data_IF_930363964223
#
_entry.id   IF_930363964223
#
_cell.length_a   1.000
_cell.length_b   1.000
_cell.length_c   1.000
_cell.angle_alpha   90.00
_cell.angle_beta   90.00
_cell.angle_gamma   90.00
#
_symmetry.space_group_name_H-M   'P 1'
#
loop_
_entity.id
_entity.type
_entity.pdbx_description
1 polymer ?
#
# COMPACT_ATOMS: atom_id res chain seq x y z
N UNK A 1 -18.97 12.23 -31.57
CA UNK A 1 -17.89 12.34 -30.37
C UNK A 1 -17.93 13.05 -28.98
N UNK A 2 -18.23 13.87 -28.94
CA UNK A 2 -18.45 15.23 -28.12
C UNK A 2 -19.29 14.84 -26.58
N UNK A 3 -20.16 13.85 -26.98
CA UNK A 3 -20.93 13.43 -25.81
C UNK A 3 -19.92 12.77 -24.76
N UNK A 4 -18.90 12.22 -25.56
CA UNK A 4 -18.03 11.80 -24.25
C UNK A 4 -17.20 12.69 -23.50
N UNK A 5 -16.50 13.62 -24.36
CA UNK A 5 -16.09 14.78 -23.35
C UNK A 5 -16.48 15.25 -22.91
N UNK A 6 -17.99 15.51 -22.78
CA UNK A 6 -19.06 16.43 -21.61
C UNK A 6 -19.13 15.59 -20.13
N UNK A 7 -18.85 13.82 -20.47
CA UNK A 7 -19.17 12.74 -19.61
C UNK A 7 -17.57 13.03 -18.55
N UNK A 8 -16.57 13.49 -19.54
CA UNK A 8 -14.91 13.42 -18.55
C UNK A 8 -14.57 14.97 -18.48
N UNK A 9 -15.35 15.96 -18.19
CA UNK A 9 -14.79 17.03 -18.05
C UNK A 9 -13.88 17.30 -16.96
N UNK A 10 -14.21 16.21 -15.80
CA UNK A 10 -13.04 16.75 -14.52
C UNK A 10 -11.97 16.02 -15.31
N UNK A 11 -12.80 14.85 -15.72
CA UNK A 11 -10.62 13.92 -15.19
C UNK A 11 -10.18 14.63 -16.54
N UNK A 12 -10.60 15.17 -17.70
CA UNK A 12 -10.07 16.19 -18.81
C UNK A 12 -9.21 16.97 -18.23
N UNK A 13 -10.00 18.06 -18.23
CA UNK A 13 -9.54 19.24 -17.19
C UNK A 13 -7.88 18.65 -15.84
N UNK A 14 -8.18 17.93 -15.28
CA UNK A 14 -7.03 17.19 -14.75
C UNK A 14 -5.50 17.30 -15.57
N UNK A 15 -5.97 16.53 -16.54
CA UNK A 15 -5.06 15.80 -17.45
C UNK A 15 -3.95 17.21 -18.32
N UNK A 16 -5.34 18.24 -19.14
CA UNK A 16 -4.94 19.24 -19.55
C UNK A 16 -4.04 20.34 -18.71
N UNK A 17 -4.55 19.87 -17.31
CA UNK A 17 -3.43 21.18 -16.19
C UNK A 17 -1.83 20.19 -16.42
N UNK A 18 -1.87 18.70 -16.11
CA UNK A 18 -0.62 18.28 -15.98
C UNK A 18 0.21 18.35 -17.15
N UNK A 19 -0.77 18.26 -18.60
CA UNK A 19 0.31 18.26 -19.57
C UNK A 19 0.96 19.96 -19.51
N UNK A 20 0.29 20.80 -19.41
CA UNK A 20 0.08 22.46 -19.34
C UNK A 20 1.69 22.14 -17.78
N UNK A 21 1.46 21.63 -16.71
CA UNK A 21 3.02 21.69 -15.90
C UNK A 21 3.86 20.89 -16.94
N UNK A 22 3.92 19.71 -16.84
CA UNK A 22 5.05 18.60 -17.52
C UNK A 22 5.60 19.42 -19.01
N UNK A 23 4.66 20.04 -19.94
CA UNK A 23 5.12 20.36 -21.27
C UNK A 23 4.76 21.90 -21.43
N UNK A 24 5.74 22.85 -20.90
CA UNK A 24 5.61 24.40 -20.83
C UNK A 24 5.38 24.84 -22.26
N UNK A 25 5.72 23.98 -23.04
CA UNK A 25 5.18 24.29 -24.42
C UNK A 25 4.02 23.37 -25.37
N UNK A 26 3.37 22.77 -24.85
CA UNK A 26 2.19 21.89 -25.01
C UNK A 26 1.56 22.38 -26.41
N UNK A 27 0.99 23.31 -26.42
CA UNK A 27 0.57 24.39 -27.47
C UNK A 27 1.16 24.15 -28.71
N UNK A 28 2.43 24.21 -28.56
CA UNK A 28 3.52 24.15 -30.12
C UNK A 28 3.55 23.25 -30.29
N UNK A 29 3.87 22.08 -28.99
CA UNK A 29 3.64 20.41 -29.95
C UNK A 29 2.48 19.93 -29.76
N UNK A 30 1.37 20.82 -30.65
CA UNK A 30 0.17 20.16 -30.63
C UNK A 30 -0.65 19.22 -30.12
N UNK A 31 -0.41 18.80 -28.26
CA UNK A 31 -0.77 18.18 -27.74
C UNK A 31 -1.92 18.71 -27.30
N UNK A 32 -3.04 17.12 -28.10
CA UNK A 32 -4.79 17.60 -27.82
C UNK A 32 -4.88 16.77 -26.60
N UNK A 33 -5.39 16.86 -25.11
CA UNK A 33 -5.36 16.35 -24.42
C UNK A 33 -6.91 15.19 -24.27
N UNK A 34 -7.15 15.63 -24.96
CA UNK A 34 -8.63 14.28 -24.88
C UNK A 34 -7.84 13.54 -25.86
N UNK A 35 -7.37 13.44 -27.41
CA UNK A 35 -6.96 12.71 -28.15
C UNK A 35 -5.84 11.57 -27.44
N UNK A 36 -5.17 12.26 -26.19
CA UNK A 36 -4.05 12.04 -25.66
C UNK A 36 -4.93 11.29 -24.39
N UNK A 37 -6.07 11.40 -23.68
CA UNK A 37 -6.81 10.75 -22.95
C UNK A 37 -7.50 9.47 -23.52
N UNK A 38 -8.28 9.94 -24.66
CA UNK A 38 -8.89 8.11 -25.65
C UNK A 38 -8.17 7.27 -26.00
N UNK A 39 -6.73 7.86 -26.58
CA UNK A 39 -5.78 6.45 -27.08
C UNK A 39 -4.96 5.80 -25.66
N UNK A 40 -5.14 6.56 -25.16
CA UNK A 40 -4.29 5.94 -23.69
C UNK A 40 -4.89 5.22 -22.35
N UNK A 41 -4.63 3.87 -21.76
CA UNK A 41 -5.44 3.86 -20.66
C UNK A 41 -5.20 4.18 -19.12
N UNK A 42 -5.48 5.40 -19.20
CA UNK A 42 -5.80 6.29 -18.11
C UNK A 42 -6.61 5.46 -17.29
N UNK A 43 -6.37 5.44 -15.98
CA UNK A 43 -7.75 4.98 -14.89
C UNK A 43 -8.61 6.33 -14.65
N UNK A 44 -9.66 6.13 -14.94
CA UNK A 44 -10.80 7.57 -15.11
C UNK A 44 -11.76 7.60 -14.73
N UNK A 45 -12.85 8.39 -14.11
CA UNK A 45 -13.98 7.72 -14.12
C UNK A 45 -14.95 9.21 -14.62
N UNK A 46 -16.45 9.19 -15.12
CA UNK A 46 -17.39 9.89 -15.68
C UNK A 46 -17.75 10.54 -14.66
N UNK A 47 -18.21 12.07 -14.79
CA UNK A 47 -18.35 13.15 -13.92
C UNK A 47 -19.96 12.64 -13.04
N UNK A 48 -20.36 11.89 -13.68
CA UNK A 48 -21.91 11.74 -12.70
C UNK A 48 -21.10 10.45 -11.67
N UNK A 49 -19.93 9.47 -12.18
CA UNK A 49 -19.97 8.40 -11.04
C UNK A 49 -19.03 9.12 -10.03
N UNK A 50 -18.13 10.57 -10.22
CA UNK A 50 -17.59 11.55 -9.27
C UNK A 50 -18.53 12.43 -8.39
N UNK A 51 -19.52 12.35 -8.83
CA UNK A 51 -20.64 13.36 -8.48
C UNK A 51 -21.69 11.92 -7.67
N UNK A 52 -21.82 11.35 -7.90
CA UNK A 52 -22.21 10.12 -7.22
C UNK A 52 -21.35 9.28 -5.84
N UNK A 53 -20.34 9.81 -5.43
CA UNK A 53 -18.88 9.11 -5.25
C UNK A 53 -18.62 7.92 -5.37
N UNK A 54 -19.00 7.68 -6.35
CA UNK A 54 -18.97 5.67 -7.21
C UNK A 54 -17.28 6.16 -7.22
N UNK A 55 -16.29 6.83 -7.43
CA UNK A 55 -15.11 7.22 -7.50
C UNK A 55 -14.66 8.21 -6.94
N UNK A 56 -13.33 8.78 -6.62
CA UNK A 56 -12.75 10.14 -6.09
C UNK A 56 -11.97 10.56 -7.37
N UNK A 57 -11.09 12.02 -7.24
CA UNK A 57 -10.58 12.28 -8.01
C UNK A 57 -9.04 11.87 -7.21
N UNK A 58 -8.13 11.55 -8.42
CA UNK A 58 -6.93 11.52 -8.10
C UNK A 58 -6.10 12.60 -8.28
N UNK A 59 -5.06 12.51 -7.01
CA UNK A 59 -4.20 13.73 -7.80
C UNK A 59 -2.81 13.06 -8.07
N UNK A 60 -2.79 13.49 -9.70
CA UNK A 60 -1.60 12.65 -10.20
C UNK A 60 -0.01 12.92 -10.30
N UNK A 61 0.08 14.59 -9.86
CA UNK A 61 1.54 15.16 -9.27
C UNK A 61 2.19 14.36 -7.87
N UNK A 62 1.08 13.41 -7.26
CA UNK A 62 1.70 13.16 -5.98
C UNK A 62 1.50 11.44 -6.13
N UNK A 63 1.53 11.03 -7.87
CA UNK A 63 1.60 9.58 -7.81
C UNK A 63 3.25 9.06 -8.30
N UNK A 64 3.55 8.01 -7.83
CA UNK A 64 5.31 7.26 -8.32
C UNK A 64 4.60 6.34 -9.88
N UNK A 65 4.80 7.37 -11.07
CA UNK A 65 4.42 6.61 -12.29
C UNK A 65 5.84 7.42 -13.21
N UNK A 66 5.72 6.45 -14.30
CA UNK A 66 6.65 7.21 -15.56
C UNK A 66 5.55 7.51 -17.00
N UNK A 67 4.52 7.09 -16.93
CA UNK A 67 3.67 7.66 -18.42
C UNK A 67 2.44 8.01 -17.74
N UNK A 68 1.55 7.51 -17.50
CA UNK A 68 0.00 7.51 -17.73
C UNK A 68 -0.53 7.63 -16.30
N UNK A 69 -0.46 8.77 -14.90
CA UNK A 69 -0.88 8.79 -14.12
C UNK A 69 -2.59 8.41 -14.03
N UNK A 70 -3.28 7.89 -12.75
CA UNK A 70 -4.21 7.51 -12.80
C UNK A 70 -5.31 8.91 -12.55
N UNK A 71 -5.87 9.46 -13.23
CA UNK A 71 -6.88 10.31 -13.05
C UNK A 71 -8.21 10.33 -11.79
N UNK A 72 -8.59 9.23 -11.67
CA UNK A 72 -9.46 9.16 -10.82
C UNK A 72 -9.22 7.83 -10.28
N UNK A 73 -9.81 7.54 -9.06
CA UNK A 73 -9.80 5.74 -8.17
C UNK A 73 -11.16 5.67 -8.00
N UNK A 74 -11.66 4.10 -8.36
CA UNK A 74 -12.92 3.23 -8.15
C UNK A 74 -12.80 2.31 -7.45
N UNK A 75 -13.65 1.55 -6.48
CA UNK A 75 -13.25 0.06 -5.85
C UNK A 75 -13.35 -0.89 -7.01
N UNK A 76 -11.97 -1.92 -6.85
CA UNK A 76 -11.33 -2.89 -7.17
C UNK A 76 -11.70 -4.29 -6.31
N UNK A 77 -13.00 -4.67 -6.87
CA UNK A 77 -12.75 -6.45 -6.41
C UNK A 77 -11.29 -7.07 -6.66
N UNK A 78 -10.79 -7.75 -5.62
CA UNK A 78 -9.66 -8.74 -5.68
C UNK A 78 -10.02 -10.03 -4.67
N UNK A 79 -9.08 -11.34 -4.94
CA UNK A 79 -9.33 -11.77 -4.53
C UNK A 79 -8.05 -12.13 -3.31
N UNK A 80 -8.25 -12.41 -2.14
CA UNK A 80 -6.75 -12.35 -1.23
C UNK A 80 -5.77 -13.47 -1.70
N UNK A 81 -4.42 -13.92 -1.89
CA UNK A 81 -3.78 -14.65 -1.83
C UNK A 81 -3.29 -15.46 -0.69
N UNK A 82 -3.30 -14.78 0.21
CA UNK A 82 -3.12 -15.45 1.95
C UNK A 82 -4.39 -16.75 2.03
N UNK A 83 -5.02 -15.60 1.94
CA UNK A 83 -6.70 -16.23 2.48
C UNK A 83 -7.79 -17.10 1.68
N UNK A 84 -8.05 -16.58 0.41
CA UNK A 84 -8.70 -17.25 -0.40
C UNK A 84 -10.03 -16.25 -0.20
N UNK A 85 -10.05 -15.14 0.36
CA UNK A 85 -11.36 -14.26 0.56
C UNK A 85 -11.44 -13.38 -0.46
N UNK A 86 -12.65 -12.61 -0.61
CA UNK A 86 -12.86 -11.42 -1.88
C UNK A 86 -12.62 -9.98 -0.73
N UNK A 87 -11.80 -9.13 -1.52
CA UNK A 87 -11.55 -7.75 -0.99
C UNK A 87 -11.70 -6.87 -1.88
N UNK A 88 -12.03 -5.84 -1.12
CA UNK A 88 -12.46 -4.81 -2.27
C UNK A 88 -11.14 -3.27 -1.79
N UNK A 89 -9.98 -3.53 -3.15
CA UNK A 89 -9.39 -2.48 -2.66
C UNK A 89 -10.03 -0.89 -2.59
N UNK A 90 -10.10 -0.42 -1.44
CA UNK A 90 -11.18 0.43 -1.97
C UNK A 90 -10.76 1.67 -2.70
N UNK A 91 -11.73 2.91 -3.33
CA UNK A 91 -11.07 3.81 -4.31
C UNK A 91 -10.50 5.03 -3.09
N UNK A 92 -10.34 5.31 -1.21
CA UNK A 92 -9.72 5.93 -0.69
C UNK A 92 -8.40 5.06 -0.31
N UNK A 93 -8.36 3.71 -0.43
CA UNK A 93 -7.52 2.87 0.04
C UNK A 93 -6.63 3.45 -1.51
N UNK A 94 -6.82 3.13 -2.68
CA UNK A 94 -5.79 3.65 -3.65
C UNK A 94 -5.68 4.83 -3.70
N UNK A 95 -5.94 6.03 -3.16
CA UNK A 95 -5.66 7.13 -3.37
C UNK A 95 -4.36 7.10 -1.65
N UNK A 96 -4.48 6.50 -0.47
CA UNK A 96 -3.37 6.79 0.14
C UNK A 96 -2.59 5.81 -0.11
N UNK A 97 -2.34 4.83 -1.18
CA UNK A 97 -1.61 4.11 -1.71
C UNK A 97 -0.81 4.46 -2.74
N UNK A 98 -1.25 4.98 -3.81
CA UNK A 98 -0.62 5.92 -5.03
C UNK A 98 -0.16 7.23 -4.13
N UNK A 99 -0.99 8.01 -3.71
CA UNK A 99 -0.56 9.30 -3.06
C UNK A 99 0.23 9.80 -2.18
N UNK A 100 -0.21 9.07 -0.82
CA UNK A 100 0.62 9.43 0.10
C UNK A 100 1.63 7.91 0.38
N UNK A 101 1.41 6.91 -0.16
CA UNK A 101 3.01 5.87 -0.07
C UNK A 101 3.17 5.22 -0.96
N UNK A 102 3.14 6.35 -2.29
CA UNK A 102 3.99 6.61 -3.05
C UNK A 102 4.37 4.74 -3.98
N UNK A 103 3.59 3.94 -3.71
CA UNK A 103 3.37 2.73 -4.71
C UNK A 103 3.74 3.04 -5.90
N UNK A 104 4.37 2.24 -6.67
CA UNK A 104 3.83 2.07 -8.01
C UNK A 104 2.67 1.91 -8.75
N UNK A 105 1.99 2.83 -9.54
CA UNK A 105 0.72 3.08 -9.77
C UNK A 105 0.37 1.64 -10.44
N UNK A 106 1.18 0.68 -10.76
CA UNK A 106 0.77 -0.70 -11.17
C UNK A 106 0.38 -1.79 -10.85
N UNK A 107 1.08 -1.42 -9.10
CA UNK A 107 0.84 -2.31 -8.02
C UNK A 107 -0.06 -2.18 -7.42
N UNK A 108 -0.93 -3.39 -7.01
CA UNK A 108 -2.00 -3.56 -6.14
C UNK A 108 -2.18 -4.66 -5.23
N UNK A 109 -2.71 -4.50 -4.24
CA UNK A 109 -2.61 -5.21 -3.20
C UNK A 109 -3.05 -6.43 -2.94
N UNK A 110 -1.88 -7.31 -3.35
CA UNK A 110 -2.27 -9.41 -3.71
C UNK A 110 -2.95 -9.75 -2.18
N UNK A 111 -2.98 -9.00 -0.91
CA UNK A 111 -3.50 -9.71 0.22
C UNK A 111 -4.63 -8.77 0.49
N UNK A 112 -5.49 -9.03 1.62
CA UNK A 112 -6.41 -8.14 1.95
C UNK A 112 -5.71 -7.85 3.16
N UNK A 113 -6.52 -6.04 3.80
CA UNK A 113 -6.11 -5.70 4.62
C UNK A 113 -5.64 -6.41 5.98
N UNK A 114 -6.26 -7.44 6.50
CA UNK A 114 -6.01 -8.41 7.74
C UNK A 114 -5.13 -9.62 7.66
N UNK A 115 -4.79 -9.88 6.66
CA UNK A 115 -3.46 -10.84 6.46
C UNK A 115 -2.19 -9.49 5.82
N UNK A 116 -2.19 -8.77 5.28
CA UNK A 116 -1.33 -7.38 4.95
C UNK A 116 -0.66 -7.11 6.45
N UNK A 117 -1.65 -7.01 7.62
CA UNK A 117 -1.05 -6.76 8.72
C UNK A 117 -0.59 -7.80 9.67
N UNK A 118 -0.99 -9.19 9.32
CA UNK A 118 -0.38 -10.27 10.04
C UNK A 118 0.77 -10.30 9.82
N UNK A 119 1.20 -10.41 8.35
CA UNK A 119 2.31 -10.08 7.16
C UNK A 119 3.37 -9.53 7.72
N UNK A 120 3.23 -8.28 8.07
CA UNK A 120 3.64 -7.42 8.60
C UNK A 120 3.86 -7.55 10.13
N UNK A 121 3.12 -8.01 11.08
CA UNK A 121 3.19 -8.28 12.14
C UNK A 121 4.53 -9.59 12.41
N UNK A 122 4.33 -10.84 11.84
CA UNK A 122 5.32 -11.90 11.45
C UNK A 122 6.64 -11.18 11.57
N UNK A 123 6.46 -10.77 10.26
CA UNK A 123 8.26 -9.67 9.59
C UNK A 123 8.84 -8.88 11.23
N UNK A 124 7.98 -7.95 11.39
CA UNK A 124 8.50 -7.63 13.00
C UNK A 124 9.12 -8.35 14.33
N UNK A 125 8.32 -9.51 13.97
CA UNK A 125 8.43 -10.68 15.14
C UNK A 125 9.39 -10.98 14.72
N UNK A 126 9.88 -11.61 13.43
CA UNK A 126 10.84 -11.95 12.87
C UNK A 126 12.19 -11.74 13.00
N UNK A 127 12.00 -9.87 12.77
CA UNK A 127 13.21 -9.47 12.69
C UNK A 127 13.60 -9.36 14.23
N UNK A 128 12.66 -8.76 15.29
CA UNK A 128 12.94 -8.14 16.77
C UNK A 128 14.38 -10.05 17.10
N UNK A 129 13.28 -11.11 16.96
CA UNK A 129 13.85 -12.60 17.23
C UNK A 129 15.09 -12.58 16.68
N UNK A 130 15.70 -12.18 15.45
CA UNK A 130 17.00 -12.33 14.75
C UNK A 130 18.02 -11.32 15.68
N UNK A 131 17.75 -10.10 15.97
CA UNK A 131 18.60 -8.97 16.24
C UNK A 131 18.95 -9.62 17.67
N UNK A 132 18.16 -10.03 18.59
CA UNK A 132 17.99 -10.28 20.01
C UNK A 132 19.12 -11.72 20.10
N UNK A 133 18.73 -12.74 19.02
CA UNK A 133 19.20 -13.97 19.30
C UNK A 133 20.64 -14.18 18.17
N UNK A 134 21.10 -13.07 17.95
CA UNK A 134 22.50 -12.88 17.45
C UNK A 134 23.61 -12.32 19.05
N UNK A 135 22.49 -11.59 19.95
CA UNK A 135 23.94 -11.67 21.05
C UNK A 135 23.37 -13.53 21.77
N UNK A 136 25.07 -12.94 22.28
CA UNK A 136 25.44 -14.02 23.38
C UNK A 136 24.46 -14.51 24.51
N UNK A 137 24.25 -15.80 24.53
CA UNK A 137 22.91 -15.55 26.04
C UNK A 137 23.45 -15.33 27.01
N UNK A 138 24.77 -15.05 27.66
CA UNK A 138 25.14 -14.07 28.64
C UNK A 138 24.48 -12.76 28.82
N UNK A 139 24.69 -12.30 27.68
CA UNK A 139 24.50 -10.96 27.26
C UNK A 139 22.94 -10.18 27.01
N UNK A 140 22.23 -11.18 26.75
CA UNK A 140 20.49 -10.79 26.77
C UNK A 140 20.39 -10.29 28.10
N UNK A 141 19.36 -8.51 27.89
CA UNK A 141 18.93 -8.47 29.17
C UNK A 141 17.83 -9.03 29.63
N UNK A 142 17.16 -9.34 30.59
CA UNK A 142 15.96 -9.83 31.08
C UNK A 142 14.45 -9.19 30.27
N UNK A 143 14.31 -7.64 29.67
CA UNK A 143 13.73 -7.90 28.66
C UNK A 143 13.54 -8.48 27.51
N UNK A 144 14.78 -8.51 26.98
CA UNK A 144 15.17 -9.04 25.39
C UNK A 144 14.48 -10.59 25.66
N UNK A 145 15.09 -11.45 26.68
CA UNK A 145 14.33 -12.71 27.07
C UNK A 145 12.65 -12.73 27.49
N UNK A 146 12.15 -12.00 27.93
CA UNK A 146 11.02 -11.32 28.09
C UNK A 146 10.02 -11.59 26.65
N UNK A 147 10.66 -10.59 25.85
CA UNK A 147 10.49 -10.32 24.52
C UNK A 147 10.65 -11.54 23.62
N UNK A 148 11.58 -12.56 24.00
CA UNK A 148 11.78 -13.67 23.25
C UNK A 148 10.55 -14.86 23.68
N UNK A 149 10.09 -15.00 24.76
CA UNK A 149 9.57 -15.62 25.36
C UNK A 149 8.03 -15.26 24.95
N UNK A 150 7.87 -14.36 24.68
CA UNK A 150 6.22 -13.65 23.95
C UNK A 150 5.89 -13.84 22.87
N UNK A 151 6.78 -13.70 21.84
CA UNK A 151 6.78 -13.76 20.51
C UNK A 151 6.87 -15.39 20.14
N UNK A 152 7.80 -16.36 21.15
CA UNK A 152 6.99 -18.20 20.80
C UNK A 152 6.09 -18.37 21.65
N UNK A 153 5.06 -17.66 22.38
CA UNK A 153 4.17 -18.26 23.21
C UNK A 153 3.33 -18.00 21.76
N UNK A 154 3.31 -16.49 21.38
CA UNK A 154 2.21 -16.30 20.42
C UNK A 154 2.45 -17.14 19.26
N UNK A 155 3.59 -17.86 18.47
CA UNK A 155 3.96 -18.30 17.36
C UNK A 155 3.94 -20.04 17.85
N UNK A 156 3.43 -20.34 19.18
CA UNK A 156 2.85 -21.87 19.57
C UNK A 156 4.10 -22.83 19.17
N UNK A 157 5.07 -22.18 20.34
CA UNK A 157 6.56 -23.04 19.87
C UNK A 157 6.83 -23.34 21.37
N UNK A 158 6.45 -24.19 22.01
CA UNK A 158 6.32 -24.51 23.73
C UNK A 158 8.15 -24.78 23.54
N UNK A 159 8.13 -25.79 23.27
CA UNK A 159 10.36 -26.28 23.51
C UNK A 159 11.10 -24.96 24.11
N UNK A 160 10.65 -24.09 22.41
CA UNK A 160 11.46 -22.81 22.90
C UNK A 160 11.01 -21.50 23.71
N UNK A 161 9.68 -21.54 23.82
CA UNK A 161 9.22 -21.40 25.38
C UNK A 161 10.31 -21.42 26.51
N UNK A 162 10.24 -22.68 26.93
CA UNK A 162 10.80 -23.41 28.08
C UNK A 162 12.44 -23.39 28.02
N UNK A 163 12.68 -23.22 26.79
CA UNK A 163 14.09 -22.85 26.70
C UNK A 163 14.40 -21.03 27.49
N UNK A 164 14.18 -20.49 26.83
CA UNK A 164 14.23 -19.14 27.23
C UNK A 164 13.93 -18.78 28.41
N UNK A 165 12.51 -19.63 28.81
CA UNK A 165 11.92 -19.18 30.32
C UNK A 165 12.92 -19.45 31.13
N UNK A 166 13.46 -20.87 30.69
CA UNK A 166 14.64 -21.12 31.52
C UNK A 166 16.18 -19.98 32.06
N UNK A 167 16.70 -19.56 31.14
CA UNK A 167 17.34 -18.62 31.04
C UNK A 167 17.03 -17.02 31.36
N UNK A 168 15.77 -17.09 31.47
CA UNK A 168 15.13 -15.58 32.23
C UNK A 168 14.96 -15.83 33.75
N UNK A 169 14.48 -16.83 34.00
CA UNK A 169 14.31 -17.41 35.71
C UNK A 169 15.84 -17.52 35.70
N UNK A 170 16.94 -18.12 35.59
CA UNK A 170 18.12 -18.00 35.76
C UNK A 170 18.68 -16.56 36.15
N UNK A 171 18.51 -15.67 34.96
CA UNK A 171 19.24 -14.30 35.25
C UNK A 171 18.24 -13.27 36.02
N UNK A 172 17.20 -13.58 36.65
CA UNK A 172 16.28 -12.77 37.56
C UNK A 172 16.92 -12.83 38.79
N UNK A 173 17.47 -14.70 39.06
CA UNK A 173 17.95 -15.03 40.27
C UNK A 173 19.01 -14.20 40.69
N UNK A 174 19.85 -14.10 39.37
CA UNK A 174 21.81 -13.48 39.31
C UNK A 174 21.41 -11.86 38.96
N UNK A 175 20.14 -11.08 39.14
CA UNK A 175 20.04 -9.37 39.04
C UNK A 175 19.43 -9.11 40.47
#
# INVERSE_FOLDING_TARGET
>A
MEKYKAEISVCLSILENIIKIHFKQYKDLNIDAYEDFTNNNFEWACDLCLKNKKAIIAIPPLQNHVWNPKVAYYDTYLICRTCGKDFTFTKEEKKIWYETLQFWIQSSPVNCLQCRQQIRLLKIQSSTLSSILKKDKKEMSIEELTTVVEIYQKWNKPEKVKHYESLLKKKQMSS
#
